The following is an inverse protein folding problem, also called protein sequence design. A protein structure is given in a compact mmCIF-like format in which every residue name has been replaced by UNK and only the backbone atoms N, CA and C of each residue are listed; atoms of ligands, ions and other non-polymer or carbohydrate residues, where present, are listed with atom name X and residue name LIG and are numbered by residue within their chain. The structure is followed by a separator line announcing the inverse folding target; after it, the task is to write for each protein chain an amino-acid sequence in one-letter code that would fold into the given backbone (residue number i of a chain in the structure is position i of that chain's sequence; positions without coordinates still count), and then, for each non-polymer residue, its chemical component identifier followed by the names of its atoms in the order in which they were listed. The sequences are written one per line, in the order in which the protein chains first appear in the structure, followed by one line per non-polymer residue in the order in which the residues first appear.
data_IF_312316673137
#
_entry.id   IF_312316673137
#
_cell.length_a   1.000
_cell.length_b   1.000
_cell.length_c   1.000
_cell.angle_alpha   90.00
_cell.angle_beta   90.00
_cell.angle_gamma   90.00
#
_symmetry.space_group_name_H-M   'P 1'
#
loop_
_entity.id
_entity.type
_entity.pdbx_description
1 polymer ?
#
# COMPACT_ATOMS: atom_id res chain seq x y z
N UNK A 1 -37.62 13.82 20.45
CA UNK A 1 -38.38 14.12 19.59
C UNK A 1 -38.41 15.91 19.14
N UNK A 2 -38.01 16.26 18.21
CA UNK A 2 -38.48 17.16 17.00
C UNK A 2 -38.03 17.08 15.83
N UNK A 3 -38.96 17.00 15.24
CA UNK A 3 -38.84 16.75 13.56
C UNK A 3 -38.82 18.86 13.53
N UNK A 4 -37.28 18.77 12.39
CA UNK A 4 -37.25 20.23 11.99
C UNK A 4 -38.03 20.11 10.66
N UNK A 5 -38.81 20.38 10.90
CA UNK A 5 -39.76 20.76 9.52
C UNK A 5 -38.80 21.63 8.38
N UNK A 6 -38.01 20.61 7.36
CA UNK A 6 -37.71 21.68 5.67
C UNK A 6 -38.72 22.14 5.15
N UNK A 7 -38.58 23.47 4.47
CA UNK A 7 -39.51 24.35 3.80
C UNK A 7 -39.15 23.63 2.47
N UNK A 8 -40.33 23.63 1.56
CA UNK A 8 -40.24 23.33 0.19
C UNK A 8 -39.79 24.21 -0.67
N UNK A 9 -39.57 24.26 -1.54
CA UNK A 9 -38.46 25.39 -2.71
C UNK A 9 -39.28 24.75 -3.79
N UNK A 10 -41.08 25.43 -3.83
CA UNK A 10 -41.50 25.83 -5.19
C UNK A 10 -40.47 26.76 -5.73
N UNK A 11 -40.29 26.80 -7.25
CA UNK A 11 -39.96 27.45 -7.99
C UNK A 11 -40.04 26.75 -9.47
N UNK A 12 -40.59 26.95 -10.09
CA UNK A 12 -40.71 26.21 -11.30
C UNK A 12 -40.16 26.83 -12.46
N UNK A 13 -39.38 26.04 -13.09
CA UNK A 13 -39.46 26.22 -14.99
C UNK A 13 -39.73 25.19 -15.55
N UNK A 14 -40.58 25.71 -16.11
CA UNK A 14 -41.42 25.06 -17.72
C UNK A 14 -40.36 25.19 -18.60
N UNK A 15 -39.18 24.13 -18.60
CA UNK A 15 -37.93 24.08 -19.56
C UNK A 15 -38.83 22.85 -20.49
N UNK A 16 -38.93 23.07 -22.13
CA UNK A 16 -39.36 22.61 -23.04
C UNK A 16 -38.85 21.12 -22.91
N UNK A 17 -40.33 20.26 -22.73
CA UNK A 17 -39.79 18.62 -23.39
C UNK A 17 -39.28 18.33 -24.36
N UNK A 18 -38.03 18.32 -24.53
CA UNK A 18 -36.97 18.07 -25.48
C UNK A 18 -36.54 16.64 -25.24
N UNK A 19 -37.14 15.95 -26.42
CA UNK A 19 -37.06 14.24 -26.76
C UNK A 19 -35.33 13.90 -26.48
N UNK A 20 -34.36 14.80 -26.79
CA UNK A 20 -32.93 14.48 -26.55
C UNK A 20 -32.61 14.35 -25.13
N UNK A 21 -33.42 14.79 -24.11
CA UNK A 21 -33.17 14.39 -22.58
C UNK A 21 -33.29 13.10 -22.37
N UNK A 22 -34.84 12.28 -22.92
CA UNK A 22 -35.56 10.94 -22.84
C UNK A 22 -34.06 9.98 -23.08
N UNK A 23 -33.34 9.99 -23.93
CA UNK A 23 -32.25 9.10 -24.04
C UNK A 23 -30.97 9.17 -22.99
N UNK A 24 -30.53 9.99 -22.00
CA UNK A 24 -29.33 10.02 -21.34
C UNK A 24 -30.07 9.56 -20.13
N UNK A 25 -31.27 9.17 -20.00
CA UNK A 25 -31.60 8.48 -18.70
C UNK A 25 -31.76 6.50 -18.03
N UNK A 26 -31.79 6.10 -19.54
CA UNK A 26 -32.14 4.94 -20.02
C UNK A 26 -30.88 3.86 -19.50
N UNK A 27 -29.39 4.48 -19.51
CA UNK A 27 -28.04 3.96 -18.52
C UNK A 27 -27.87 3.44 -17.80
N UNK A 28 -29.17 3.63 -16.63
CA UNK A 28 -29.27 3.51 -15.74
C UNK A 28 -29.75 2.60 -14.75
N UNK A 29 -30.03 1.57 -15.75
CA UNK A 29 -30.60 0.90 -15.13
C UNK A 29 -30.27 -0.61 -15.02
N UNK A 30 -30.35 -1.54 -13.96
CA UNK A 30 -29.89 -2.87 -14.34
C UNK A 30 -28.56 -3.36 -13.44
N UNK A 31 -27.40 -2.18 -12.90
CA UNK A 31 -26.24 -3.32 -12.05
C UNK A 31 -26.78 -2.73 -10.73
N UNK A 32 -27.49 -3.59 -9.79
CA UNK A 32 -27.03 -3.73 -8.19
C UNK A 32 -25.37 -3.96 -7.94
N UNK A 33 -25.01 -2.90 -8.16
CA UNK A 33 -23.55 -3.42 -6.77
C UNK A 33 -23.03 -2.70 -6.17
N UNK A 34 -22.71 -2.98 -4.88
CA UNK A 34 -22.69 -2.82 -3.42
C UNK A 34 -21.76 -1.52 -4.33
N UNK A 35 -22.12 -0.20 -3.29
CA UNK A 35 -20.95 1.05 -4.07
C UNK A 35 -19.36 1.41 -3.51
N UNK A 36 -18.62 0.21 -3.11
CA UNK A 36 -17.84 0.23 -2.01
C UNK A 36 -15.94 -0.23 -2.56
N UNK A 37 -16.29 -1.20 -4.23
CA UNK A 37 -15.32 -2.06 -4.47
C UNK A 37 -14.53 -1.67 -6.28
N UNK A 38 -15.71 -0.79 -7.15
CA UNK A 38 -15.51 -0.64 -8.45
C UNK A 38 -15.60 0.53 -8.50
N UNK A 39 -14.64 1.30 -9.79
CA UNK A 39 -14.92 2.51 -10.50
C UNK A 39 -15.27 1.92 -11.82
N UNK A 40 -16.27 2.73 -12.27
CA UNK A 40 -17.02 2.73 -13.46
C UNK A 40 -15.71 3.61 -14.88
N UNK A 41 -15.59 2.75 -15.37
CA UNK A 41 -14.44 3.33 -16.51
C UNK A 41 -15.77 3.14 -18.11
N UNK A 42 -15.77 4.49 -18.66
CA UNK A 42 -16.16 4.05 -20.07
C UNK A 42 -15.50 3.46 -21.23
N UNK A 43 -15.77 2.59 -21.81
CA UNK A 43 -15.39 2.00 -23.01
C UNK A 43 -16.26 2.38 -24.34
N UNK A 44 -15.45 2.32 -25.20
CA UNK A 44 -16.43 2.15 -26.85
C UNK A 44 -16.24 0.79 -27.15
N UNK A 45 -17.71 -0.04 -27.19
CA UNK A 45 -17.66 -1.27 -28.23
C UNK A 45 -17.05 -1.24 -29.34
N UNK A 46 -16.97 -2.76 -30.37
CA UNK A 46 -16.71 -2.60 -31.90
C UNK A 46 -17.95 -1.85 -32.63
N UNK A 47 -19.23 -2.17 -31.71
CA UNK A 47 -20.06 -1.32 -32.75
C UNK A 47 -20.42 -0.01 -32.20
N UNK A 48 -19.22 0.74 -31.92
CA UNK A 48 -19.95 2.19 -31.59
C UNK A 48 -20.39 2.45 -30.29
N UNK A 49 -20.78 1.86 -29.99
CA UNK A 49 -21.41 2.13 -28.27
C UNK A 49 -20.89 2.21 -27.31
N UNK A 50 -21.00 3.11 -26.16
CA UNK A 50 -20.27 3.36 -25.21
C UNK A 50 -21.09 2.53 -24.07
N UNK A 51 -20.55 1.58 -23.51
CA UNK A 51 -20.76 0.72 -22.35
C UNK A 51 -19.81 1.35 -20.89
N UNK A 52 -20.76 1.16 -19.84
CA UNK A 52 -20.17 1.54 -18.69
C UNK A 52 -19.31 -0.19 -18.54
N UNK A 53 -18.23 -0.38 -17.87
CA UNK A 53 -17.05 -1.55 -17.58
C UNK A 53 -16.87 -1.42 -16.04
N UNK A 54 -17.82 -1.99 -15.22
CA UNK A 54 -16.87 -2.35 -14.12
C UNK A 54 -15.31 -2.77 -14.12
N UNK A 55 -14.39 -1.81 -13.64
CA UNK A 55 -13.50 -1.88 -13.15
C UNK A 55 -12.86 -2.14 -11.95
N UNK A 56 -11.73 -2.52 -11.64
CA UNK A 56 -11.32 -2.95 -10.25
C UNK A 56 -10.49 -1.45 -9.80
N UNK A 57 -10.63 -1.23 -8.10
CA UNK A 57 -10.07 -0.42 -7.76
C UNK A 57 -8.81 -0.02 -8.63
N UNK A 58 -7.31 0.60 -8.25
CA UNK A 58 -5.86 0.48 -8.03
C UNK A 58 -5.71 0.01 -6.69
N UNK A 59 -5.03 -1.03 -7.15
CA UNK A 59 -4.38 -1.37 -5.55
C UNK A 59 -2.90 -0.59 -5.09
N UNK A 60 -3.22 -0.25 -3.57
CA UNK A 60 -1.51 0.03 -3.26
C UNK A 60 -0.95 -1.26 -3.18
N UNK A 61 0.66 -0.76 -3.78
CA UNK A 61 1.51 -1.97 -3.82
C UNK A 61 2.38 -2.54 -2.26
N UNK A 62 2.95 -3.55 -2.34
CA UNK A 62 3.91 -3.53 -1.27
C UNK A 62 4.88 -2.41 -0.46
N UNK A 63 4.83 -2.01 0.71
CA UNK A 63 5.58 -0.88 1.42
C UNK A 63 6.59 -1.28 2.48
N UNK A 64 7.78 -0.76 2.04
CA UNK A 64 8.63 -0.99 3.17
C UNK A 64 7.90 -0.65 4.52
N UNK A 65 7.97 -1.15 5.85
CA UNK A 65 7.57 -0.63 7.07
C UNK A 65 8.30 0.32 7.71
N UNK A 66 10.11 0.02 7.25
CA UNK A 66 10.66 1.34 8.01
C UNK A 66 10.97 2.93 7.16
N UNK A 67 10.82 2.53 6.04
CA UNK A 67 11.13 3.74 5.43
C UNK A 67 10.09 4.07 4.51
N UNK A 68 8.88 3.40 4.25
CA UNK A 68 7.32 4.09 4.38
C UNK A 68 7.60 3.31 2.01
N UNK A 69 8.44 3.97 2.04
CA UNK A 69 8.84 3.51 0.04
C UNK A 69 8.84 1.94 -0.31
N UNK A 70 7.92 2.21 -1.44
CA UNK A 70 7.38 1.06 -2.28
C UNK A 70 8.67 0.09 -2.74
N UNK A 71 8.34 -1.10 -2.76
CA UNK A 71 9.47 -2.20 -2.80
C UNK A 71 9.43 -1.93 -4.27
N UNK A 72 10.60 -1.90 -5.42
CA UNK A 72 11.18 -2.20 -6.27
C UNK A 72 10.94 -3.47 -6.72
N UNK A 73 10.52 -3.95 -7.89
CA UNK A 73 10.31 -5.22 -8.37
C UNK A 73 9.53 -6.35 -8.29
N UNK A 74 8.62 -5.65 -7.54
CA UNK A 74 7.19 -5.93 -7.30
C UNK A 74 6.14 -5.56 -7.82
N UNK A 75 4.72 -6.14 -8.47
CA UNK A 75 4.13 -5.42 -8.86
C UNK A 75 2.67 -4.75 -8.23
N UNK A 76 2.03 -4.11 -8.66
CA UNK A 76 1.10 -3.18 -7.44
C UNK A 76 -0.46 -4.00 -8.43
N UNK A 77 -0.77 -5.12 -7.79
CA UNK A 77 -2.11 -6.09 -7.76
C UNK A 77 -2.60 -5.91 -6.45
N UNK A 78 -3.60 -6.73 -6.57
CA UNK A 78 -4.88 -6.93 -5.37
C UNK A 78 -4.14 -8.12 -4.51
N UNK A 79 -5.02 -8.34 -3.23
CA UNK A 79 -4.32 -9.41 -2.78
C UNK A 79 -4.75 -10.83 -3.51
N UNK A 80 -6.19 -11.41 -3.65
CA UNK A 80 -6.57 -11.79 -4.89
C UNK A 80 -5.29 -12.19 -5.92
N UNK A 81 -4.74 -11.34 -6.48
CA UNK A 81 -4.24 -11.46 -8.02
C UNK A 81 -2.37 -12.21 -7.37
N UNK A 82 -2.23 -11.54 -6.35
CA UNK A 82 -0.89 -12.33 -5.33
C UNK A 82 -0.72 -13.94 -5.29
N UNK A 83 -1.85 -14.50 -5.34
CA UNK A 83 -2.46 -16.31 -5.35
C UNK A 83 -1.28 -16.89 -5.81
N UNK A 84 -0.70 -17.82 -5.57
CA UNK A 84 0.19 -18.73 -6.62
C UNK A 84 -0.65 -19.64 -7.61
N UNK A 85 -1.46 -19.40 -7.89
CA UNK A 85 -2.50 -19.97 -9.34
C UNK A 85 -1.90 -18.63 -10.33
N UNK A 86 -2.08 -17.19 -10.20
CA UNK A 86 -1.83 -16.20 -11.03
C UNK A 86 -0.37 -15.92 -11.41
N UNK A 87 -0.02 -16.04 -10.15
CA UNK A 87 2.07 -15.42 -10.24
C UNK A 87 2.76 -16.20 -9.99
N UNK A 88 3.86 -16.88 -10.55
CA UNK A 88 4.91 -17.24 -10.40
C UNK A 88 5.58 -16.92 -8.87
N UNK A 89 6.60 -17.62 -8.44
CA UNK A 89 7.52 -17.17 -7.56
C UNK A 89 8.34 -15.89 -7.43
N UNK A 90 8.72 -15.72 -8.58
CA UNK A 90 9.96 -14.91 -9.37
C UNK A 90 9.16 -13.53 -9.57
N UNK A 91 8.36 -13.55 -9.58
CA UNK A 91 7.35 -11.80 -9.38
C UNK A 91 6.27 -11.40 -8.19
N UNK A 92 6.92 -12.53 -7.31
CA UNK A 92 6.09 -12.08 -5.85
C UNK A 92 6.94 -11.81 -5.22
N UNK A 93 8.27 -12.39 -5.26
CA UNK A 93 9.53 -11.34 -4.34
C UNK A 93 10.55 -11.37 -4.83
N UNK A 94 11.56 -11.00 -4.08
CA UNK A 94 13.04 -10.32 -4.96
C UNK A 94 13.94 -10.79 -4.09
N UNK A 95 15.25 -11.63 -5.10
CA UNK A 95 16.43 -12.49 -4.69
C UNK A 95 17.29 -11.76 -3.80
N UNK A 96 17.15 -11.45 -2.59
CA UNK A 96 17.74 -11.24 -1.67
C UNK A 96 17.41 -11.04 -0.50
N UNK A 97 17.91 -11.20 0.87
CA UNK A 97 17.79 -10.95 2.44
C UNK A 97 16.80 -10.27 2.26
N UNK A 98 15.38 -10.71 2.96
CA UNK A 98 13.98 -9.76 3.92
C UNK A 98 13.53 -9.23 2.11
N UNK A 99 13.89 -9.60 1.16
CA UNK A 99 13.22 -9.88 -0.26
C UNK A 99 11.79 -9.62 -0.04
N UNK A 100 10.94 -8.30 -0.71
CA UNK A 100 9.48 -8.23 -0.43
C UNK A 100 8.79 -7.64 0.46
N UNK A 101 9.55 -7.45 1.56
CA UNK A 101 9.57 -7.02 3.23
C UNK A 101 10.21 -5.84 3.05
N UNK A 102 11.46 -5.91 2.88
CA UNK A 102 12.31 -4.75 3.16
C UNK A 102 12.96 -4.09 1.98
N UNK A 103 13.16 -2.44 2.03
CA UNK A 103 13.46 -1.91 0.85
C UNK A 103 15.11 -2.04 0.96
N UNK A 104 15.79 -2.05 -0.51
CA UNK A 104 17.00 -2.23 -0.14
C UNK A 104 18.09 -1.28 0.68
N UNK A 105 18.02 -0.56 0.75
CA UNK A 105 18.46 0.35 1.68
C UNK A 105 17.95 0.63 3.21
N UNK A 106 17.09 -0.15 3.43
CA UNK A 106 16.61 -0.63 5.10
C UNK A 106 17.78 -1.75 5.23
N UNK A 107 17.76 -2.86 4.11
CA UNK A 107 18.66 -3.83 4.16
C UNK A 107 20.20 -3.70 4.61
N UNK A 108 20.46 -2.76 3.90
CA UNK A 108 21.99 -2.18 4.00
C UNK A 108 22.21 -1.43 5.23
N UNK A 109 21.17 -1.16 6.19
CA UNK A 109 21.42 -0.28 7.17
C UNK A 109 21.69 -1.11 8.56
N UNK A 110 20.76 -2.33 8.40
CA UNK A 110 20.41 -2.99 8.79
C UNK A 110 21.67 -4.26 9.54
N UNK A 111 22.10 -4.57 7.71
CA UNK A 111 23.53 -5.13 8.12
C UNK A 111 24.42 -4.68 8.70
N UNK A 112 24.60 -2.85 7.90
CA UNK A 112 25.97 -1.79 9.04
C UNK A 112 25.66 -1.94 10.95
N UNK A 113 24.28 -1.51 10.81
CA UNK A 113 24.20 -1.56 12.08
C UNK A 113 24.45 -2.96 13.44
N UNK A 114 23.95 -4.06 12.65
CA UNK A 114 24.53 -5.13 13.10
C UNK A 114 25.63 -5.36 13.09
N UNK A 115 26.83 -5.23 11.69
CA UNK A 115 28.04 -5.00 11.93
C UNK A 115 28.63 -4.32 13.18
N UNK A 116 28.37 -3.30 13.22
CA UNK A 116 28.97 -2.05 14.22
C UNK A 116 28.78 -2.27 15.74
N UNK A 117 27.54 -2.95 15.99
CA UNK A 117 27.11 -3.00 17.36
C UNK A 117 27.92 -4.92 17.77
N UNK A 118 27.98 -5.34 16.66
CA UNK A 118 28.92 -7.25 17.47
C UNK A 118 30.47 -6.11 17.61
N UNK A 119 30.95 -5.27 16.58
CA UNK A 119 31.97 -4.71 16.87
C UNK A 119 32.42 -4.28 18.31
N UNK A 120 31.42 -3.25 18.26
CA UNK A 120 31.44 -2.50 19.74
C UNK A 120 31.16 -3.39 20.95
N UNK A 121 30.92 -4.12 20.95
CA UNK A 121 30.51 -5.51 21.93
C UNK A 121 31.67 -5.89 22.13
N UNK A 122 32.41 -6.09 20.98
CA UNK A 122 33.97 -6.72 21.74
C UNK A 122 34.83 -6.10 21.91
N UNK A 123 34.68 -4.78 21.51
CA UNK A 123 35.70 -3.62 22.17
C UNK A 123 35.46 -3.30 23.38
N UNK A 124 34.15 -3.34 23.96
CA UNK A 124 33.73 -3.23 25.59
C UNK A 124 33.95 -4.77 26.32
N UNK A 125 33.87 -5.37 25.34
CA UNK A 125 34.37 -6.39 26.73
C UNK A 125 35.57 -6.69 26.40
N UNK A 126 36.42 -6.73 25.91
CA UNK A 126 37.79 -6.46 25.82
C UNK A 126 38.40 -5.43 26.77
N UNK A 127 37.91 -4.27 26.68
CA UNK A 127 37.98 -3.14 27.64
C UNK A 127 37.60 -3.17 28.76
N UNK A 128 36.77 -3.75 29.75
CA UNK A 128 35.97 -4.17 30.66
C UNK A 128 37.42 -5.09 31.60
N UNK A 129 37.21 -6.31 30.54
CA UNK A 129 38.42 -7.27 30.62
C UNK A 129 40.38 -6.37 30.95
N UNK A 130 40.37 -5.96 30.44
CA UNK A 130 41.81 -5.22 30.76
C UNK A 130 41.31 -4.44 32.09
N UNK A 131 40.48 -3.18 32.46
CA UNK A 131 40.44 -2.73 33.58
C UNK A 131 40.40 -3.33 34.87
N UNK A 132 39.93 -4.81 34.66
CA UNK A 132 40.16 -5.79 35.78
C UNK A 132 41.42 -5.91 36.61
N UNK A 133 42.15 -6.22 35.14
CA UNK A 133 43.36 -6.58 35.38
C UNK A 133 44.89 -5.43 36.22
N UNK A 134 44.19 -4.64 35.22
CA UNK A 134 44.77 -3.32 35.72
C UNK A 134 45.10 -2.98 37.02
N UNK A 135 43.77 -2.95 37.44
CA UNK A 135 42.96 -3.07 39.04
C UNK A 135 43.59 -3.56 40.01
N UNK A 136 43.37 -5.44 39.47
CA UNK A 136 44.12 -6.25 40.34
C UNK A 136 45.73 -6.23 40.53
N UNK A 137 46.61 -5.70 39.46
CA UNK A 137 47.74 -5.35 39.64
C UNK A 137 48.02 -4.23 40.06
N UNK A 138 47.07 -2.94 40.43
CA UNK A 138 47.44 -2.31 41.16
C UNK A 138 47.46 -2.43 42.66
N UNK A 139 46.64 -2.90 43.49
CA UNK A 139 46.44 -4.04 44.65
C UNK A 139 47.37 -4.54 44.97
N UNK A 140 47.96 -4.81 44.26
CA UNK A 140 49.13 -6.38 44.44
C UNK A 140 50.47 -5.65 44.76
N UNK A 141 50.65 -3.97 44.08
CA UNK A 141 51.67 -3.60 44.67
C UNK A 141 51.50 -2.01 45.48
N UNK A 142 50.39 -1.64 46.26
CA UNK A 142 50.83 -1.52 47.77
C UNK A 142 50.88 -2.20 48.90
#
# INVERSE_FOLDING_TARGET
MVLRRVKPWSSAVKAGRDRRWCNVSRIASAIAMPPNQTSTGSSKTPGGKLVYQSTKKRASGPKCPVTGKRIQGIPHLRPAEYKRSRLSRNRRTVNRAYGGVLSGGAVRERIIRAFLVEEQKIVKAAFERFNVVSRCNRSELT
#
